data_IF_073064687338
#
_entry.id   IF_073064687338
#
_cell.length_a   1.000
_cell.length_b   1.000
_cell.length_c   1.000
_cell.angle_alpha   90.00
_cell.angle_beta   90.00
_cell.angle_gamma   90.00
#
_symmetry.space_group_name_H-M   'P 1'
#
loop_
_entity.id
_entity.type
_entity.pdbx_description
1 polymer ?
#
# COMPACT_ATOMS: atom_id res chain seq x y z
N UNK A 1 4.45 -26.13 38.15
CA UNK A 1 3.79 -24.79 37.40
C UNK A 1 4.78 -24.23 36.79
N UNK A 2 4.29 -23.98 35.43
CA UNK A 2 5.32 -23.16 34.47
C UNK A 2 4.18 -22.74 33.79
N UNK A 3 3.79 -21.27 33.97
CA UNK A 3 2.91 -20.39 33.22
C UNK A 3 3.87 -19.39 32.35
N UNK A 4 3.53 -20.50 31.06
CA UNK A 4 4.61 -19.70 29.88
C UNK A 4 3.67 -19.10 29.36
N UNK A 5 3.73 -17.54 29.47
CA UNK A 5 3.56 -16.50 28.94
C UNK A 5 1.53 -16.43 28.11
N UNK A 6 0.76 -15.95 29.03
CA UNK A 6 -0.20 -15.58 28.63
C UNK A 6 -0.62 -14.61 27.17
N UNK A 7 -1.09 -15.14 26.03
CA UNK A 7 -1.64 -14.64 25.53
C UNK A 7 -1.62 -12.86 24.94
N UNK A 8 -1.97 -12.23 24.07
CA UNK A 8 -3.15 -11.63 23.31
C UNK A 8 -2.99 -10.99 22.25
N UNK A 9 -4.61 -11.68 20.80
CA UNK A 9 -5.05 -11.09 20.01
C UNK A 9 -4.25 -10.03 19.23
N UNK A 10 -4.29 -10.19 17.81
CA UNK A 10 -5.81 -10.05 17.16
C UNK A 10 -5.14 -10.99 15.51
N UNK A 11 -6.46 -11.73 15.53
CA UNK A 11 -6.34 -12.08 13.81
C UNK A 11 -7.47 -11.35 13.52
N UNK A 12 -7.29 -9.74 13.39
CA UNK A 12 -7.54 -8.88 12.93
C UNK A 12 -7.46 -9.05 11.13
N UNK A 13 -8.24 -8.69 9.83
CA UNK A 13 -7.70 -8.58 8.46
C UNK A 13 -6.29 -7.38 9.26
N UNK A 14 -5.10 -8.32 8.56
CA UNK A 14 -3.94 -7.45 8.68
C UNK A 14 -3.63 -7.17 7.17
N UNK A 15 -3.89 -5.65 7.18
CA UNK A 15 -3.57 -5.18 5.50
C UNK A 15 -2.09 -5.74 4.51
N UNK A 16 -1.82 -6.06 3.87
CA UNK A 16 -0.87 -6.47 3.58
C UNK A 16 0.81 -5.54 3.63
N UNK A 17 2.15 -6.00 4.36
CA UNK A 17 2.80 -4.86 3.69
C UNK A 17 3.16 -5.18 2.40
N UNK A 18 3.14 -2.99 1.99
CA UNK A 18 3.29 -2.89 0.61
C UNK A 18 4.78 -2.09 0.69
N UNK A 19 5.10 -2.71 -0.38
CA UNK A 19 7.01 -1.45 -0.81
C UNK A 19 6.62 -1.00 -2.13
N UNK A 20 7.28 -0.14 -2.69
CA UNK A 20 7.60 0.47 -3.76
C UNK A 20 8.71 -0.13 -4.56
N UNK A 21 9.27 0.20 -5.72
CA UNK A 21 9.46 -0.57 -6.57
C UNK A 21 11.50 -0.37 -5.96
N UNK A 22 11.79 0.40 -5.48
CA UNK A 22 12.72 1.01 -4.47
C UNK A 22 12.89 0.26 -3.07
N UNK A 23 11.68 -0.29 -3.00
CA UNK A 23 11.61 -1.13 -1.73
C UNK A 23 11.45 -0.14 -0.63
N UNK A 24 11.10 1.11 -0.58
CA UNK A 24 10.34 1.58 0.04
C UNK A 24 9.13 1.45 0.95
N UNK A 25 8.64 1.50 2.10
CA UNK A 25 7.69 0.55 2.76
C UNK A 25 5.75 1.75 2.15
N UNK A 26 5.77 1.09 2.02
CA UNK A 26 4.34 2.12 1.86
C UNK A 26 2.95 1.69 3.05
N UNK A 27 2.39 2.94 3.12
CA UNK A 27 1.06 3.03 4.01
C UNK A 27 0.06 3.71 3.51
N UNK A 28 -1.16 3.51 4.26
CA UNK A 28 -1.99 4.74 3.80
C UNK A 28 -1.89 5.95 4.19
N UNK A 29 -2.06 6.95 3.38
CA UNK A 29 -1.76 8.58 3.29
C UNK A 29 -0.45 8.66 2.56
N UNK A 30 0.64 7.78 1.73
CA UNK A 30 1.26 7.98 0.95
C UNK A 30 0.97 8.47 -0.63
N UNK A 31 1.87 9.18 -1.07
CA UNK A 31 1.80 9.86 -2.74
C UNK A 31 2.48 8.87 -3.05
N UNK A 32 2.44 8.35 -4.15
CA UNK A 32 3.11 8.00 -5.26
C UNK A 32 2.68 8.10 -6.58
N UNK A 33 3.96 7.83 -7.49
CA UNK A 33 3.56 8.00 -8.59
C UNK A 33 3.47 6.81 -9.81
N UNK A 34 2.31 6.05 -9.70
CA UNK A 34 1.76 5.09 -10.64
C UNK A 34 2.63 4.56 -11.94
N UNK A 35 3.04 3.51 -11.84
CA UNK A 35 3.86 3.26 -13.26
C UNK A 35 2.46 2.41 -13.87
N UNK A 36 1.37 2.08 -13.79
CA UNK A 36 0.54 1.14 -14.48
C UNK A 36 -0.67 2.24 -14.41
N UNK A 37 -1.68 1.55 -15.43
CA UNK A 37 -3.13 1.79 -15.97
C UNK A 37 -3.11 3.47 -15.75
N UNK A 38 -1.82 4.57 -16.34
CA UNK A 38 -2.39 5.57 -16.42
C UNK A 38 -2.56 6.46 -15.50
N UNK A 39 -2.80 5.79 -14.11
CA UNK A 39 -2.87 6.86 -13.36
C UNK A 39 -2.07 8.59 -12.79
N UNK A 40 -1.16 8.15 -13.10
CA UNK A 40 -0.16 9.02 -12.83
C UNK A 40 -0.01 9.25 -11.38
N UNK A 41 0.31 10.86 -10.63
CA UNK A 41 0.30 10.79 -9.19
C UNK A 41 -0.98 10.11 -8.36
N UNK A 42 -0.92 9.34 -7.44
CA UNK A 42 -1.47 8.82 -6.53
C UNK A 42 -1.55 8.77 -4.90
N UNK A 43 -3.02 8.62 -4.50
CA UNK A 43 -2.58 8.75 -3.05
C UNK A 43 -2.91 6.92 -2.46
N UNK A 44 -2.58 6.66 -1.66
CA UNK A 44 -2.93 5.23 -0.97
C UNK A 44 -3.92 5.17 -0.11
N UNK A 45 -5.06 4.59 -0.24
CA UNK A 45 -5.83 4.68 0.94
C UNK A 45 -6.12 3.36 1.23
N UNK A 46 -7.38 3.42 2.16
CA UNK A 46 -8.03 2.05 2.38
C UNK A 46 -9.11 1.96 2.52
N UNK A 47 -9.60 0.94 1.56
CA UNK A 47 -11.63 1.20 1.07
C UNK A 47 -11.56 -0.35 2.05
N UNK A 48 -12.26 -0.75 2.62
CA UNK A 48 -13.15 -2.33 2.67
C UNK A 48 -11.85 -3.10 3.54
N UNK A 49 -11.39 -2.52 4.44
CA UNK A 49 -10.04 -3.16 4.76
C UNK A 49 -9.21 -3.52 3.66
N UNK A 50 -8.94 -3.25 2.49
CA UNK A 50 -7.90 -3.15 1.58
C UNK A 50 -7.21 -1.74 1.21
N UNK A 51 -5.98 -1.54 0.38
CA UNK A 51 -5.38 -1.03 -0.20
C UNK A 51 -5.38 -0.66 -1.62
N UNK A 52 -6.03 0.60 -1.97
CA UNK A 52 -6.63 0.92 -3.34
C UNK A 52 -5.65 2.61 -3.29
N UNK A 53 -5.13 2.23 -4.71
CA UNK A 53 -4.40 3.76 -5.42
C UNK A 53 -5.40 4.64 -6.02
N UNK A 54 -5.93 5.88 -5.66
CA UNK A 54 -6.26 6.95 -5.94
C UNK A 54 -5.92 7.74 -7.17
N UNK A 55 -5.93 7.84 -7.76
CA UNK A 55 -5.46 9.35 -8.95
C UNK A 55 -5.70 10.33 -8.14
N UNK A 56 -4.36 11.26 -8.04
CA UNK A 56 -5.18 12.93 -7.68
C UNK A 56 -5.67 13.33 -8.71
N UNK A 57 -5.38 12.95 -10.38
CA UNK A 57 -5.69 13.90 -11.43
C UNK A 57 -7.34 13.82 -11.97
N UNK A 58 -7.66 12.59 -11.61
CA UNK A 58 -8.95 11.93 -12.10
C UNK A 58 -9.82 11.12 -11.19
N UNK A 59 -8.88 11.16 -10.14
CA UNK A 59 -10.14 9.98 -9.25
C UNK A 59 -10.16 9.01 -9.39
N UNK A 60 -9.62 8.02 -10.28
CA UNK A 60 -9.72 6.83 -10.43
C UNK A 60 -9.21 6.09 -9.63
N UNK A 61 -9.64 4.58 -9.43
CA UNK A 61 -9.28 4.09 -8.12
C UNK A 61 -8.96 2.55 -9.28
N UNK A 62 -7.60 1.89 -8.29
CA UNK A 62 -6.80 0.72 -8.52
C UNK A 62 -6.64 -0.19 -7.22
N UNK A 63 -7.24 -1.66 -6.99
CA UNK A 63 -6.89 -1.79 -6.09
C UNK A 63 -5.58 -2.66 -6.13
N UNK A 64 -5.00 -2.74 -4.92
CA UNK A 64 -3.50 -2.53 -5.01
C UNK A 64 -3.39 -4.12 -5.57
N UNK A 65 -3.58 -5.24 -5.66
CA UNK A 65 -3.11 -6.51 -6.12
C UNK A 65 -3.12 -6.45 -7.96
N UNK A 66 -3.75 -5.17 -8.33
CA UNK A 66 -3.33 -4.92 -9.81
C UNK A 66 -1.81 -4.35 -9.99
N UNK A 67 -1.36 -3.71 -8.98
CA UNK A 67 0.03 -3.29 -9.21
C UNK A 67 0.80 -3.62 -8.93
N UNK A 68 0.74 -4.94 -8.17
CA UNK A 68 1.84 -6.06 -7.87
C UNK A 68 2.91 -6.33 -9.27
N UNK A 69 4.35 -6.18 -9.63
CA UNK A 69 4.94 -6.63 -10.61
C UNK A 69 5.36 -8.52 -10.25
N UNK A 70 4.95 -9.01 -11.20
CA UNK A 70 5.34 -10.49 -11.22
C UNK A 70 6.41 -11.08 -11.07
N UNK A 71 7.03 -10.15 -10.94
CA UNK A 71 8.70 -10.60 -10.69
C UNK A 71 9.69 -10.58 -9.11
N UNK A 72 9.17 -9.14 -8.94
CA UNK A 72 9.66 -8.53 -7.44
C UNK A 72 8.75 -8.37 -6.40
N UNK A 73 7.40 -8.92 -6.92
CA UNK A 73 6.12 -8.61 -5.97
C UNK A 73 6.04 -7.15 -5.17
N UNK A 74 7.01 -6.03 -5.46
CA UNK A 74 6.77 -4.86 -4.89
C UNK A 74 5.53 -4.34 -6.25
N UNK A 75 5.14 -3.34 -5.30
CA UNK A 75 4.09 -2.55 -6.23
C UNK A 75 4.75 -1.17 -6.72
N UNK A 76 4.08 -1.37 -8.26
CA UNK A 76 4.98 -0.86 -9.66
C UNK A 76 4.40 0.58 -9.43
N UNK A 77 4.90 1.10 -8.03
CA UNK A 77 4.66 2.79 -8.07
C UNK A 77 5.90 2.66 -7.62
N UNK A 78 6.66 4.54 -7.43
CA UNK A 78 7.52 4.89 -6.84
C UNK A 78 6.95 5.91 -5.56
N UNK A 79 6.98 6.07 -4.05
CA UNK A 79 7.17 6.36 -3.43
C UNK A 79 7.81 8.05 -3.77
N UNK A 80 6.64 8.87 -3.49
CA UNK A 80 6.95 10.68 -3.66
C UNK A 80 7.33 11.09 -2.01
N UNK A 81 9.08 10.99 -1.66
CA UNK A 81 8.85 11.94 -0.36
C UNK A 81 8.68 12.97 0.05
N UNK A 82 8.62 14.17 -0.71
CA UNK A 82 8.28 15.84 -0.88
C UNK A 82 6.85 15.79 -0.62
N UNK A 83 5.93 15.14 -0.78
CA UNK A 83 4.98 15.70 0.43
C UNK A 83 5.17 16.19 1.62
N UNK A 84 5.60 17.23 2.20
CA UNK A 84 5.82 17.86 2.96
C UNK A 84 4.10 18.77 2.80
N UNK A 85 3.48 19.21 3.27
CA UNK A 85 2.62 20.58 3.97
C UNK A 85 3.53 21.79 4.63
#
# INVERSE_FOLDING_TARGET
MLNLFKRQRSKGNKLPALQDLDKNPLQEGDVVEALRYNLGKSRLLVIDEAYVYESLDTGEQVHYTRMIDAITECQKVKKLTDFSE
#
